data_IF_485519346086
#
_entry.id   IF_485519346086
#
_cell.length_a   1.000
_cell.length_b   1.000
_cell.length_c   1.000
_cell.angle_alpha   90.00
_cell.angle_beta   90.00
_cell.angle_gamma   90.00
#
_symmetry.space_group_name_H-M   'P 1'
#
loop_
_entity.id
_entity.type
_entity.pdbx_description
1 polymer ?
#
# COMPACT_ATOMS: atom_id res chain seq x y z
N UNK A 1 5.27 15.06 -15.57
CA UNK A 1 3.41 14.19 -15.80
C UNK A 1 2.77 14.09 -16.84
N UNK A 2 2.47 13.17 -17.67
CA UNK A 2 2.24 13.49 -18.91
C UNK A 2 -0.07 13.54 -17.90
N UNK A 3 0.36 15.06 -18.98
CA UNK A 3 -1.36 16.05 -18.71
C UNK A 3 -2.30 15.44 -19.94
N UNK A 4 -2.17 14.46 -21.05
CA UNK A 4 -2.97 13.19 -21.53
C UNK A 4 -3.20 12.47 -21.06
N UNK A 5 -3.44 11.90 -19.68
CA UNK A 5 -4.13 11.04 -18.87
C UNK A 5 -4.84 11.79 -18.03
N UNK A 6 -5.35 13.08 -17.81
CA UNK A 6 -5.75 13.50 -16.77
C UNK A 6 -7.12 14.68 -17.60
N UNK A 7 -7.84 13.90 -16.61
CA UNK A 7 -9.18 15.22 -17.10
C UNK A 7 -9.61 16.23 -16.43
N UNK A 8 -9.72 17.04 -16.47
CA UNK A 8 -9.97 18.86 -16.02
C UNK A 8 -11.43 18.88 -15.45
N UNK A 9 -11.20 19.22 -14.12
CA UNK A 9 -12.46 19.48 -13.37
C UNK A 9 -12.36 20.97 -12.99
N UNK A 10 -13.87 21.49 -12.96
CA UNK A 10 -13.74 22.52 -12.64
C UNK A 10 -13.61 23.08 -10.54
N UNK A 11 -13.35 22.09 -10.31
CA UNK A 11 -13.17 22.11 -8.73
C UNK A 11 -11.87 22.57 -8.57
N UNK A 12 -11.02 23.45 -7.54
CA UNK A 12 -10.22 23.94 -6.82
C UNK A 12 -9.62 22.96 -5.88
N UNK A 13 -8.10 22.80 -5.81
CA UNK A 13 -7.57 22.00 -4.69
C UNK A 13 -7.64 22.43 -3.47
N UNK A 14 -7.79 23.28 -3.24
CA UNK A 14 -7.82 23.92 -1.92
C UNK A 14 -9.15 23.35 -1.25
N UNK A 15 -10.30 23.43 -2.57
CA UNK A 15 -11.96 22.67 -1.91
C UNK A 15 -11.31 20.72 -1.68
N UNK A 16 -10.61 20.52 -2.31
CA UNK A 16 -10.48 18.86 -2.17
C UNK A 16 -10.16 18.09 -0.76
N UNK A 17 -10.99 17.20 0.18
CA UNK A 17 -10.48 16.80 0.62
C UNK A 17 -9.08 16.42 0.82
N UNK A 18 -8.24 16.57 2.08
CA UNK A 18 -7.10 16.20 2.06
C UNK A 18 -6.44 14.77 2.06
N UNK A 19 -7.46 13.83 2.09
CA UNK A 19 -7.48 12.03 1.85
C UNK A 19 -7.60 11.82 0.38
N UNK A 20 -8.00 13.07 -0.20
CA UNK A 20 -8.47 12.54 -1.67
C UNK A 20 -7.31 13.40 -2.78
N UNK A 21 -6.12 14.14 -2.11
CA UNK A 21 -5.06 14.30 -2.62
C UNK A 21 -4.17 13.55 -2.83
N UNK A 22 -3.32 13.54 -3.79
CA UNK A 22 -2.75 12.56 -4.71
C UNK A 22 -1.23 12.24 -3.36
N UNK A 23 -0.45 13.18 -2.89
CA UNK A 23 0.15 13.22 -1.57
C UNK A 23 -0.24 12.33 -0.63
N UNK A 24 -1.58 12.12 0.04
CA UNK A 24 -2.06 11.40 0.80
C UNK A 24 -2.02 10.14 0.95
N UNK A 25 -2.83 9.46 -0.54
CA UNK A 25 -2.76 8.30 -1.14
C UNK A 25 -1.42 7.68 -1.25
N UNK A 26 -0.06 8.56 -1.52
CA UNK A 26 0.85 8.16 -1.37
C UNK A 26 2.29 7.75 -0.09
N UNK A 27 1.34 8.97 1.12
CA UNK A 27 1.64 8.69 2.41
C UNK A 27 0.56 7.13 2.72
N UNK A 28 -0.12 7.51 2.66
CA UNK A 28 -1.15 6.30 3.24
C UNK A 28 -0.20 4.56 2.85
N UNK A 29 0.57 4.62 1.49
CA UNK A 29 0.93 3.43 1.29
C UNK A 29 1.82 3.17 1.43
N UNK A 30 2.85 4.21 1.72
CA UNK A 30 4.08 4.16 2.37
C UNK A 30 3.77 4.32 4.02
N UNK A 31 2.93 4.27 5.00
CA UNK A 31 2.73 4.14 5.85
C UNK A 31 2.29 2.42 6.79
N UNK A 32 1.27 2.19 5.41
CA UNK A 32 0.51 0.61 5.54
C UNK A 32 1.83 -0.58 5.39
N UNK A 33 2.57 -0.25 3.90
CA UNK A 33 2.76 -1.25 3.45
C UNK A 33 4.19 -1.68 4.50
N UNK A 34 5.24 -0.65 4.97
CA UNK A 34 5.82 -0.77 6.32
C UNK A 34 5.42 -1.58 7.25
N UNK A 35 4.25 -1.29 7.85
CA UNK A 35 3.42 -1.89 8.86
C UNK A 35 2.82 -3.26 8.92
N UNK A 36 2.75 -3.30 7.43
CA UNK A 36 2.34 -4.53 7.00
C UNK A 36 3.48 -5.68 7.39
N UNK A 37 4.42 -5.08 6.51
CA UNK A 37 5.74 -6.15 6.69
C UNK A 37 6.55 -6.33 8.20
N UNK A 38 6.27 -5.51 9.38
CA UNK A 38 6.70 -5.40 10.22
C UNK A 38 5.74 -6.66 11.36
N UNK A 39 4.40 -6.10 10.76
CA UNK A 39 3.07 -7.03 11.38
C UNK A 39 4.00 -8.75 11.37
N UNK A 40 3.88 -8.94 9.73
CA UNK A 40 4.55 -9.83 9.49
C UNK A 40 5.77 -10.61 9.73
N UNK A 41 6.63 -10.02 9.72
CA UNK A 41 7.97 -10.61 10.14
C UNK A 41 8.07 -10.05 12.26
N UNK A 42 7.58 -9.79 12.75
CA UNK A 42 7.33 -10.09 14.51
C UNK A 42 6.44 -10.66 14.78
N UNK A 43 5.93 -11.32 14.18
CA UNK A 43 4.98 -12.21 14.65
C UNK A 43 3.75 -13.14 13.50
N UNK A 44 3.37 -13.65 14.18
CA UNK A 44 2.05 -14.82 13.32
C UNK A 44 0.98 -14.48 13.09
N UNK A 45 1.07 -14.41 11.38
CA UNK A 45 -0.55 -14.38 10.98
C UNK A 45 -1.05 -15.35 11.01
N UNK A 46 -2.72 -15.33 11.39
CA UNK A 46 -3.61 -15.99 11.02
C UNK A 46 -4.85 -16.14 10.01
N UNK A 47 -5.18 -17.04 9.41
CA UNK A 47 -6.11 -17.35 8.32
C UNK A 47 -7.29 -18.32 9.19
N UNK A 48 -8.88 -17.80 8.88
CA UNK A 48 -9.88 -18.40 9.69
C UNK A 48 -10.57 -19.15 8.55
N UNK A 49 -10.53 -20.83 8.47
CA UNK A 49 -11.27 -20.98 7.16
C UNK A 49 -12.58 -22.58 8.12
N UNK A 50 -13.54 -22.68 7.55
CA UNK A 50 -14.81 -23.44 8.02
C UNK A 50 -14.47 -23.85 9.81
N UNK A 51 -14.16 -22.40 10.42
CA UNK A 51 -14.35 -22.52 11.71
C UNK A 51 -12.72 -22.77 12.09
N UNK A 52 -12.24 -23.34 11.77
CA UNK A 52 -10.55 -23.52 11.68
C UNK A 52 -9.70 -22.43 11.74
N UNK A 53 -8.74 -22.41 12.16
CA UNK A 53 -7.51 -21.28 12.53
C UNK A 53 -6.27 -21.85 11.89
N UNK A 54 -5.89 -21.28 11.16
CA UNK A 54 -4.53 -21.30 10.41
C UNK A 54 -3.40 -20.55 10.50
N UNK A 55 -2.76 -21.03 11.21
CA UNK A 55 -1.46 -19.76 11.38
C UNK A 55 -0.40 -19.86 9.43
N UNK A 56 0.23 -18.56 9.32
CA UNK A 56 0.65 -18.74 7.61
C UNK A 56 2.06 -19.54 8.00
N UNK A 57 2.55 -20.73 6.91
CA UNK A 57 3.88 -21.40 6.89
C UNK A 57 4.87 -19.78 6.76
N UNK A 58 6.17 -20.03 6.83
CA UNK A 58 7.16 -18.90 6.77
C UNK A 58 7.25 -18.76 5.46
N UNK A 59 7.72 -19.48 4.57
CA UNK A 59 7.57 -19.77 3.35
C UNK A 59 6.00 -18.89 2.78
N UNK A 60 5.39 -18.72 2.70
CA UNK A 60 3.79 -17.97 3.01
C UNK A 60 4.24 -16.22 3.55
N UNK A 61 4.65 -16.46 4.79
CA UNK A 61 4.78 -14.67 5.70
C UNK A 61 6.06 -14.18 4.62
N UNK A 62 6.87 -15.24 3.85
CA UNK A 62 7.83 -14.76 3.11
C UNK A 62 7.69 -14.05 1.98
N UNK A 63 6.72 -14.85 1.00
CA UNK A 63 6.11 -14.57 0.14
C UNK A 63 4.91 -13.12 0.16
N UNK A 64 4.24 -12.95 1.60
CA UNK A 64 3.38 -11.70 1.76
C UNK A 64 4.48 -10.52 1.90
N UNK A 65 5.80 -10.49 2.79
CA UNK A 65 6.76 -9.47 3.01
C UNK A 65 7.66 -8.99 1.33
N UNK A 66 7.83 -9.71 0.49
CA UNK A 66 8.42 -9.94 -0.49
C UNK A 66 7.33 -8.96 -1.32
N UNK A 67 5.99 -9.33 -1.41
CA UNK A 67 5.07 -8.58 -2.18
C UNK A 67 5.08 -7.17 -1.45
N UNK A 68 4.36 -6.98 0.07
CA UNK A 68 4.61 -6.00 0.45
C UNK A 68 5.58 -4.90 -0.17
N UNK A 69 7.33 -5.45 -0.06
CA UNK A 69 8.34 -5.33 -0.27
C UNK A 69 8.20 -4.40 -1.92
N UNK A 70 7.68 -5.44 -2.75
CA UNK A 70 7.18 -4.74 -4.42
C UNK A 70 6.97 -3.68 -4.41
N UNK A 71 5.50 -3.63 -4.02
CA UNK A 71 4.56 -2.55 -3.79
C UNK A 71 5.17 -1.67 -3.82
N UNK A 72 5.83 -1.41 -2.09
CA UNK A 72 6.58 -0.47 -1.72
C UNK A 72 7.49 0.41 -2.78
N UNK A 73 8.04 -0.52 -2.91
CA UNK A 73 9.48 0.15 -4.08
C UNK A 73 8.84 0.59 -5.24
N UNK A 74 7.91 -0.10 -5.75
CA UNK A 74 7.42 0.42 -7.51
C UNK A 74 6.39 1.56 -6.88
N UNK A 75 5.97 1.68 -5.63
CA UNK A 75 5.05 2.89 -5.31
C UNK A 75 5.92 4.06 -4.66
N UNK A 76 7.17 4.01 -4.88
CA UNK A 76 7.86 4.83 -4.76
C UNK A 76 8.71 5.27 -5.75
N UNK A 77 8.81 4.50 -6.79
CA UNK A 77 9.04 4.95 -7.85
C UNK A 77 8.33 5.48 -8.98
N UNK A 78 7.07 5.00 -8.71
CA UNK A 78 6.22 5.68 -9.38
C UNK A 78 5.73 7.30 -8.97
N UNK A 79 5.78 7.42 -7.61
CA UNK A 79 6.01 8.74 -6.89
C UNK A 79 7.45 9.34 -7.09
N UNK A 80 8.69 9.22 -7.42
CA UNK A 80 9.95 9.41 -7.16
C UNK A 80 9.76 10.07 -9.39
N UNK A 81 9.51 9.44 -9.96
CA UNK A 81 9.34 9.21 -11.59
C UNK A 81 8.55 10.60 -11.71
N UNK A 82 7.85 11.73 -11.02
CA UNK A 82 6.85 12.59 -10.98
C UNK A 82 7.40 13.66 -12.12
#
# INVERSE_FOLDING_TARGET
>A
MDIKRFEKTRLSYETLPFYRKRWFVLLTLLLCLPVTILIALSGDVYAKKDGTVYKFKDGALLHLVFMAMVFLIVGLFLAAKR
#
